data_IF_187319886502
#
_entry.id   IF_187319886502
#
_cell.length_a   1.000
_cell.length_b   1.000
_cell.length_c   1.000
_cell.angle_alpha   90.00
_cell.angle_beta   90.00
_cell.angle_gamma   90.00
#
_symmetry.space_group_name_H-M   'P 1'
#
loop_
_entity.id
_entity.type
_entity.pdbx_description
1 polymer ?
#
# COMPACT_ATOMS: atom_id res chain seq x y z
N UNK A 1 -21.13 14.09 -62.85
CA UNK A 1 -20.88 14.33 -61.91
C UNK A 1 -21.59 14.30 -60.39
N UNK A 2 -22.90 13.73 -60.73
CA UNK A 2 -23.78 13.45 -59.44
C UNK A 2 -24.26 12.61 -59.05
N UNK A 3 -24.28 11.39 -59.14
CA UNK A 3 -24.61 9.95 -58.94
C UNK A 3 -24.33 9.31 -57.63
N UNK A 4 -22.46 9.76 -57.28
CA UNK A 4 -21.85 8.93 -56.20
C UNK A 4 -22.09 9.85 -54.71
N UNK A 5 -22.96 10.94 -55.02
CA UNK A 5 -23.66 12.49 -53.62
C UNK A 5 -24.40 11.85 -53.13
N UNK A 6 -25.86 11.13 -54.28
CA UNK A 6 -26.92 10.60 -53.45
C UNK A 6 -27.21 9.11 -53.14
N UNK A 7 -26.35 8.48 -53.70
CA UNK A 7 -25.60 6.87 -53.07
C UNK A 7 -25.22 6.79 -51.36
N UNK A 8 -23.98 7.85 -51.36
CA UNK A 8 -24.26 8.01 -49.95
C UNK A 8 -24.53 8.78 -48.66
N UNK A 9 -25.56 9.20 -49.48
CA UNK A 9 -27.06 10.04 -48.23
C UNK A 9 -28.04 9.05 -48.65
N UNK A 10 -28.46 8.17 -49.46
CA UNK A 10 -29.29 6.94 -48.77
C UNK A 10 -28.55 5.95 -48.33
N UNK A 11 -27.57 5.81 -48.46
CA UNK A 11 -26.83 4.02 -47.38
C UNK A 11 -26.68 4.91 -46.02
N UNK A 12 -26.33 6.24 -45.58
CA UNK A 12 -26.37 6.82 -44.51
C UNK A 12 -28.05 6.68 -43.92
N UNK A 13 -28.82 7.11 -44.81
CA UNK A 13 -30.23 7.08 -44.32
C UNK A 13 -30.69 5.68 -43.92
N UNK A 14 -30.31 4.09 -44.57
CA UNK A 14 -30.88 2.88 -44.61
C UNK A 14 -30.00 2.30 -43.12
N UNK A 15 -28.53 2.76 -43.01
CA UNK A 15 -27.98 2.47 -41.84
C UNK A 15 -28.50 3.16 -40.59
N UNK A 16 -29.44 4.37 -40.75
CA UNK A 16 -29.90 4.96 -39.26
C UNK A 16 -30.91 4.20 -38.99
N UNK A 17 -32.00 4.10 -40.28
CA UNK A 17 -33.38 3.55 -40.04
C UNK A 17 -32.91 1.78 -39.72
N UNK A 18 -32.09 0.85 -39.78
CA UNK A 18 -31.71 -0.30 -39.41
C UNK A 18 -31.14 -0.20 -37.94
N UNK A 19 -29.98 0.76 -37.60
CA UNK A 19 -30.05 1.18 -36.12
C UNK A 19 -31.34 1.26 -35.69
N UNK A 20 -32.24 2.71 -35.99
CA UNK A 20 -33.35 2.87 -35.29
C UNK A 20 -34.22 1.72 -34.95
N UNK A 21 -34.43 0.64 -36.10
CA UNK A 21 -34.76 -0.55 -35.66
C UNK A 21 -34.33 -1.51 -34.84
N UNK A 22 -33.31 -1.87 -34.88
CA UNK A 22 -32.19 -2.52 -33.91
C UNK A 22 -32.05 -1.92 -32.27
N UNK A 23 -33.02 -0.76 -32.08
CA UNK A 23 -32.68 -0.08 -30.84
C UNK A 23 -34.18 -0.17 -30.46
N UNK A 24 -35.16 -0.50 -31.06
CA UNK A 24 -36.37 -0.32 -30.93
C UNK A 24 -36.98 -2.40 -30.37
N UNK A 25 -35.84 -3.01 -30.81
CA UNK A 25 -36.01 -4.32 -30.47
C UNK A 25 -35.55 -4.45 -28.67
N UNK A 26 -36.43 -4.41 -28.10
CA UNK A 26 -36.25 -4.69 -26.89
C UNK A 26 -35.79 -5.53 -25.95
N UNK A 27 -35.50 -6.87 -26.94
CA UNK A 27 -35.21 -8.22 -26.70
C UNK A 27 -33.71 -8.24 -27.07
N UNK A 28 -33.45 -7.26 -27.89
CA UNK A 28 -31.65 -6.87 -28.22
C UNK A 28 -31.35 -6.12 -27.27
N UNK A 29 -31.75 -5.34 -27.09
CA UNK A 29 -31.42 -3.96 -25.66
C UNK A 29 -31.58 -4.87 -24.40
N UNK A 30 -32.36 -5.74 -23.89
CA UNK A 30 -32.33 -6.69 -22.79
C UNK A 30 -30.92 -7.67 -22.79
N UNK A 31 -30.92 -8.30 -24.04
CA UNK A 31 -29.20 -9.42 -23.99
C UNK A 31 -28.23 -8.01 -24.04
N UNK A 32 -27.99 -6.92 -24.78
CA UNK A 32 -26.95 -6.22 -24.27
C UNK A 32 -27.16 -5.78 -22.79
N UNK A 33 -27.68 -5.35 -22.16
CA UNK A 33 -28.03 -4.69 -21.14
C UNK A 33 -27.27 -5.74 -19.91
N UNK A 34 -27.81 -7.24 -20.10
CA UNK A 34 -27.68 -8.89 -19.71
C UNK A 34 -26.14 -8.76 -19.36
N UNK A 35 -25.72 -8.70 -20.78
CA UNK A 35 -23.93 -8.96 -20.97
C UNK A 35 -22.83 -8.06 -20.61
N UNK A 36 -23.36 -7.05 -20.06
CA UNK A 36 -22.75 -5.71 -19.58
C UNK A 36 -23.06 -5.59 -18.71
N UNK A 37 -24.48 -5.94 -17.68
CA UNK A 37 -24.80 -6.09 -16.47
C UNK A 37 -23.90 -7.75 -15.70
N UNK A 38 -23.67 -8.94 -16.68
CA UNK A 38 -22.46 -9.83 -16.01
C UNK A 38 -21.06 -9.72 -16.29
N UNK A 39 -20.76 -8.60 -17.07
CA UNK A 39 -18.95 -8.15 -17.18
C UNK A 39 -18.90 -7.18 -15.97
N UNK A 40 -20.03 -6.37 -15.29
CA UNK A 40 -19.78 -5.47 -14.94
C UNK A 40 -19.84 -6.18 -13.08
N UNK A 41 -20.46 -7.49 -12.31
CA UNK A 41 -20.48 -8.36 -11.88
C UNK A 41 -19.17 -8.60 -11.91
N UNK A 42 -18.98 -9.59 -12.74
CA UNK A 42 -17.83 -10.51 -12.48
C UNK A 42 -16.08 -9.77 -11.86
N UNK A 43 -16.92 -8.70 -13.16
CA UNK A 43 -15.54 -7.35 -12.55
C UNK A 43 -15.30 -6.62 -10.92
N UNK A 44 -16.51 -6.41 -10.75
CA UNK A 44 -16.63 -6.14 -9.38
C UNK A 44 -16.51 -7.44 -8.50
N UNK A 45 -16.86 -8.86 -8.35
CA UNK A 45 -16.75 -10.22 -7.73
C UNK A 45 -14.94 -10.07 -7.64
N UNK A 46 -14.23 -9.74 -8.77
CA UNK A 46 -12.96 -9.76 -9.03
C UNK A 46 -12.46 -9.23 -8.27
N UNK A 47 -12.71 -7.44 -8.21
CA UNK A 47 -12.06 -6.41 -7.49
C UNK A 47 -12.29 -6.30 -5.89
N UNK A 48 -13.30 -7.49 -5.79
CA UNK A 48 -13.83 -7.82 -3.95
C UNK A 48 -12.77 -8.24 -3.46
N UNK A 49 -12.37 -9.72 -4.78
CA UNK A 49 -11.52 -10.82 -3.93
C UNK A 49 -10.05 -9.76 -3.99
N UNK A 50 -9.72 -9.14 -4.82
CA UNK A 50 -8.47 -8.05 -4.69
C UNK A 50 -8.56 -7.40 -3.55
N UNK A 51 -8.93 -6.94 -3.00
CA UNK A 51 -9.52 -6.14 -1.68
C UNK A 51 -9.17 -6.74 -0.68
N UNK A 52 -9.65 -7.91 -0.63
CA UNK A 52 -9.77 -8.59 0.66
C UNK A 52 -8.38 -9.64 0.49
N UNK A 53 -7.81 -9.82 -0.38
CA UNK A 53 -6.64 -10.36 -0.42
C UNK A 53 -5.27 -9.40 -0.46
N UNK A 54 -5.56 -8.00 -0.47
CA UNK A 54 -4.97 -6.80 -0.29
C UNK A 54 -4.70 -7.00 1.19
N UNK A 55 -6.06 -7.03 1.95
CA UNK A 55 -6.21 -6.44 3.31
C UNK A 55 -5.53 -7.48 4.19
N UNK A 56 -5.58 -8.71 3.92
CA UNK A 56 -4.98 -9.71 4.21
C UNK A 56 -3.23 -9.63 4.55
N UNK A 57 -2.80 -9.44 3.20
CA UNK A 57 -1.35 -8.83 3.10
C UNK A 57 -1.12 -8.25 3.99
N UNK A 58 -1.63 -6.36 3.86
CA UNK A 58 -1.51 -5.34 4.81
C UNK A 58 -1.41 -6.18 6.24
N UNK A 59 -2.35 -6.75 6.89
CA UNK A 59 -2.38 -6.91 8.35
C UNK A 59 -1.43 -8.47 8.43
N UNK A 60 -1.11 -9.05 7.63
CA UNK A 60 0.67 -9.96 7.65
C UNK A 60 1.54 -9.10 7.80
N UNK A 61 1.84 -7.88 7.26
CA UNK A 61 2.90 -7.02 6.58
C UNK A 61 3.34 -6.18 8.34
N UNK A 62 2.16 -5.70 8.49
CA UNK A 62 1.92 -5.04 10.18
C UNK A 62 2.32 -5.50 11.34
N UNK A 63 1.64 -6.99 11.39
CA UNK A 63 1.83 -8.22 12.52
C UNK A 63 3.52 -8.09 12.00
N UNK A 64 3.87 -8.47 11.14
CA UNK A 64 5.83 -8.68 10.96
C UNK A 64 6.05 -7.49 11.00
N UNK A 65 5.72 -6.14 10.81
CA UNK A 65 6.80 -4.81 11.34
C UNK A 65 6.82 -4.78 12.86
N UNK A 66 5.24 -5.30 13.38
CA UNK A 66 5.22 -5.22 14.98
C UNK A 66 6.59 -6.08 15.73
N UNK A 67 6.94 -7.52 14.98
CA UNK A 67 6.95 -8.52 15.31
C UNK A 67 8.52 -8.29 15.34
N UNK A 68 9.07 -7.56 14.09
CA UNK A 68 10.75 -6.74 13.68
C UNK A 68 11.00 -5.74 14.82
N UNK A 69 9.82 -4.66 15.17
CA UNK A 69 10.08 -3.58 15.69
C UNK A 69 10.65 -4.10 17.71
N UNK A 70 9.47 -4.89 18.00
CA UNK A 70 9.57 -5.95 19.30
C UNK A 70 10.80 -6.51 19.28
N UNK A 71 11.25 -7.08 18.36
CA UNK A 71 12.91 -7.87 18.64
C UNK A 71 14.07 -6.84 18.62
N UNK A 72 13.97 -5.74 17.51
CA UNK A 72 14.67 -4.54 17.56
C UNK A 72 14.82 -4.16 18.90
N UNK A 73 13.93 -3.42 19.84
CA UNK A 73 13.36 -3.40 21.20
C UNK A 73 14.12 -4.49 22.06
N UNK A 74 13.63 -5.28 22.38
CA UNK A 74 14.56 -6.54 23.25
C UNK A 74 15.75 -6.53 23.10
N UNK A 75 16.79 -5.65 22.35
CA UNK A 75 18.08 -5.78 21.90
C UNK A 75 18.56 -4.69 22.40
N UNK A 76 17.99 -3.89 22.40
CA UNK A 76 17.96 -2.14 22.82
C UNK A 76 17.71 -2.00 24.21
N UNK A 77 18.58 -1.00 25.02
CA UNK A 77 18.40 -0.89 26.38
C UNK A 77 18.25 0.64 26.58
N UNK A 78 16.98 1.03 27.19
CA UNK A 78 16.68 3.04 27.62
C UNK A 78 17.02 3.10 28.45
N UNK A 79 18.47 3.77 28.73
CA UNK A 79 18.57 3.86 29.81
C UNK A 79 18.28 5.96 30.57
N UNK A 80 17.70 5.99 31.48
CA UNK A 80 17.13 7.16 32.12
C UNK A 80 17.96 7.90 32.79
N UNK A 81 17.92 9.13 32.62
CA UNK A 81 18.67 9.98 34.21
C UNK A 81 19.70 10.25 34.17
N UNK A 82 20.47 9.99 32.72
CA UNK A 82 22.20 10.14 32.78
C UNK A 82 22.01 12.02 32.17
N UNK A 83 22.68 12.62 32.87
CA UNK A 83 22.73 14.05 32.78
C UNK A 83 23.39 14.48 30.96
N UNK A 84 23.11 15.09 30.81
CA UNK A 84 23.68 15.53 29.11
C UNK A 84 24.74 16.13 29.31
N UNK A 85 26.00 16.33 28.48
CA UNK A 85 27.60 16.86 28.63
C UNK A 85 28.08 16.99 26.75
N UNK A 86 28.55 18.02 26.59
CA UNK A 86 29.19 18.47 25.94
C UNK A 86 30.44 17.24 25.40
N UNK A 87 30.30 16.82 24.10
CA UNK A 87 31.61 16.13 23.73
C UNK A 87 31.63 14.75 24.74
N UNK A 88 30.38 14.25 25.35
CA UNK A 88 30.42 12.78 26.18
C UNK A 88 30.78 11.70 25.61
N UNK A 89 31.30 10.91 25.75
CA UNK A 89 31.42 9.39 25.52
C UNK A 89 30.56 8.57 25.99
N UNK A 90 29.63 8.37 25.47
CA UNK A 90 28.29 7.94 25.80
C UNK A 90 28.25 6.08 26.29
N UNK A 91 29.28 5.97 25.69
CA UNK A 91 29.64 4.22 25.69
C UNK A 91 30.30 4.31 27.17
N UNK A 92 31.22 4.45 27.14
CA UNK A 92 31.60 5.25 28.85
C UNK A 92 30.73 5.25 29.97
N UNK A 93 29.30 6.63 29.34
CA UNK A 93 28.89 6.36 30.84
C UNK A 93 27.96 5.23 30.67
N UNK A 94 27.45 4.39 29.83
CA UNK A 94 26.78 2.89 29.81
C UNK A 94 27.66 2.78 30.55
N UNK A 95 28.23 2.02 30.43
CA UNK A 95 29.25 0.85 31.12
C UNK A 95 29.91 1.28 32.45
N UNK A 96 29.91 2.54 32.99
CA UNK A 96 29.76 2.81 34.28
C UNK A 96 28.78 2.57 34.99
N UNK A 97 27.44 2.85 34.44
CA UNK A 97 25.80 2.69 35.07
C UNK A 97 25.65 1.33 35.18
N UNK A 98 26.48 0.88 34.04
CA UNK A 98 25.86 -0.50 34.24
C UNK A 98 26.59 -1.72 35.19
N UNK A 99 27.92 -0.89 35.78
CA UNK A 99 28.95 -1.42 36.41
C UNK A 99 28.27 -1.07 37.83
N UNK A 100 27.59 0.08 38.07
CA UNK A 100 26.80 0.55 39.31
C UNK A 100 25.55 -0.61 39.53
N UNK A 101 24.93 -1.10 38.83
CA UNK A 101 23.93 -1.82 38.26
C UNK A 101 24.85 -3.49 39.08
N UNK A 102 26.32 -3.36 38.68
CA UNK A 102 26.58 -4.87 38.98
C UNK A 102 26.45 -5.71 37.62
N UNK A 103 25.78 -5.10 36.37
CA UNK A 103 26.27 -6.30 35.18
C UNK A 103 27.40 -5.93 34.46
N UNK A 104 28.47 -6.81 34.05
CA UNK A 104 28.88 -6.78 33.49
C UNK A 104 29.14 -6.81 32.45
N UNK A 105 29.80 -5.47 31.86
CA UNK A 105 29.83 -5.15 29.86
C UNK A 105 30.71 -4.37 29.75
N UNK A 106 31.45 -4.52 28.34
CA UNK A 106 32.70 -3.86 27.60
C UNK A 106 32.18 -3.16 26.58
N UNK A 107 33.11 -2.35 26.01
CA UNK A 107 33.04 -1.41 24.85
C UNK A 107 32.00 -2.29 23.85
N UNK A 108 33.10 -3.65 23.44
CA UNK A 108 32.50 -4.56 22.39
C UNK A 108 30.91 -4.98 22.02
N UNK A 109 30.18 -4.51 23.66
CA UNK A 109 28.89 -5.58 23.90
C UNK A 109 27.73 -4.27 23.23
N UNK A 110 28.80 -3.27 23.27
CA UNK A 110 27.51 -2.37 22.87
C UNK A 110 28.05 -1.90 21.11
N UNK A 111 27.01 -2.32 20.51
CA UNK A 111 26.65 -1.87 18.91
C UNK A 111 26.65 -0.69 19.01
N UNK A 112 25.83 -0.06 18.95
CA UNK A 112 25.66 1.36 19.33
C UNK A 112 25.35 2.06 20.66
N UNK A 113 25.24 3.54 20.69
CA UNK A 113 24.93 4.29 21.51
C UNK A 113 24.41 5.77 21.11
N UNK A 114 23.28 6.19 21.67
CA UNK A 114 22.49 7.56 20.93
C UNK A 114 21.76 7.93 22.04
N UNK A 115 21.71 9.82 21.89
CA UNK A 115 20.73 10.07 22.76
C UNK A 115 18.97 9.92 22.11
N UNK A 116 17.84 9.73 22.82
CA UNK A 116 16.66 9.82 21.67
C UNK A 116 16.47 11.25 21.80
N UNK A 117 15.90 11.78 20.50
CA UNK A 117 15.43 13.31 20.73
C UNK A 117 16.74 14.71 20.25
N UNK A 118 17.84 13.96 19.93
CA UNK A 118 18.96 14.58 18.92
C UNK A 118 19.01 13.96 17.90
N UNK A 119 18.90 14.64 16.92
CA UNK A 119 18.96 14.73 15.38
C UNK A 119 20.10 13.40 15.50
N UNK A 120 20.49 12.11 14.88
CA UNK A 120 21.31 11.35 14.48
C UNK A 120 22.12 12.37 13.13
N UNK A 121 23.23 12.30 13.48
CA UNK A 121 24.22 12.67 12.35
C UNK A 121 24.49 11.34 11.84
N UNK A 122 23.82 11.04 11.29
CA UNK A 122 23.79 9.97 10.05
C UNK A 122 25.30 10.02 9.18
#
# INVERSE_FOLDING_TARGET
MSTRSNKEKETKSLIKETLAELFTDDEFINKLLKNFNDKVDKKLEEMNQKIKNSEIQINMLEQKIDQLQQAEKLKNICIYGIPEENKENLNLKIIENMKIAKIQTNNDDILSSYRIGKKMKI
#
